data_IF_085710932946
#
_entry.id   IF_085710932946
#
_cell.length_a   1.000
_cell.length_b   1.000
_cell.length_c   1.000
_cell.angle_alpha   90.00
_cell.angle_beta   90.00
_cell.angle_gamma   90.00
#
_symmetry.space_group_name_H-M   'P 1'
#
loop_
_entity.id
_entity.type
_entity.pdbx_description
1 polymer ?
#
# COMPACT_ATOMS: atom_id res chain seq x y z
N UNK A 1 -18.49 21.62 9.27
CA UNK A 1 -18.54 21.19 10.80
C UNK A 1 -16.90 21.26 11.30
N UNK A 2 -16.45 22.46 12.06
CA UNK A 2 -15.40 22.78 12.77
C UNK A 2 -15.28 22.21 13.96
N UNK A 3 -14.51 21.30 14.16
CA UNK A 3 -13.62 20.98 15.19
C UNK A 3 -13.42 21.79 16.10
N UNK A 4 -14.30 22.93 17.02
CA UNK A 4 -13.04 23.42 18.04
C UNK A 4 -12.67 23.00 19.17
N UNK A 5 -11.41 23.11 19.22
CA UNK A 5 -10.69 22.47 20.54
C UNK A 5 -11.07 23.24 21.25
N UNK A 6 -11.75 22.91 22.54
CA UNK A 6 -12.10 23.38 23.45
C UNK A 6 -11.24 23.05 24.33
N UNK A 7 -10.22 24.94 24.96
CA UNK A 7 -9.30 25.01 25.60
C UNK A 7 -9.47 25.06 27.54
N UNK A 8 -8.72 23.61 27.36
CA UNK A 8 -9.08 23.17 28.78
C UNK A 8 -8.83 24.02 30.23
N UNK A 9 -9.75 24.75 30.06
CA UNK A 9 -9.06 25.90 31.41
C UNK A 9 -9.62 26.18 32.60
N UNK A 10 -10.30 25.18 32.82
CA UNK A 10 -11.38 24.77 34.20
C UNK A 10 -11.59 23.92 35.06
N UNK A 11 -10.04 23.05 35.17
CA UNK A 11 -10.21 21.86 35.60
C UNK A 11 -8.85 21.64 36.54
N UNK A 12 -8.76 22.41 37.69
CA UNK A 12 -7.97 22.63 38.42
C UNK A 12 -7.25 21.23 39.12
N UNK A 13 -6.38 20.58 38.74
CA UNK A 13 -5.89 19.31 39.21
C UNK A 13 -5.28 17.91 38.44
N UNK A 14 -5.37 17.87 37.18
CA UNK A 14 -5.50 16.75 36.03
C UNK A 14 -4.14 16.42 36.67
N UNK A 15 -3.59 15.76 37.17
CA UNK A 15 -1.79 15.50 37.15
C UNK A 15 -1.70 14.85 35.77
N UNK A 16 -0.72 15.75 35.42
CA UNK A 16 -0.15 15.26 33.76
C UNK A 16 -0.03 14.05 33.68
N UNK A 17 -0.39 13.42 32.88
CA UNK A 17 0.00 11.86 32.30
C UNK A 17 1.28 11.60 32.19
N UNK A 18 1.22 9.99 33.05
CA UNK A 18 2.59 10.02 33.24
C UNK A 18 3.59 9.92 31.83
N UNK A 19 4.31 10.32 31.21
CA UNK A 19 5.34 10.03 30.35
C UNK A 19 5.51 8.88 29.59
N UNK A 20 4.55 8.78 28.38
CA UNK A 20 4.89 7.30 28.25
C UNK A 20 5.79 6.79 28.01
N UNK A 21 6.23 5.73 28.58
CA UNK A 21 7.23 4.68 28.81
C UNK A 21 6.92 3.14 28.25
N UNK A 22 7.94 2.42 28.15
CA UNK A 22 7.71 0.90 27.26
C UNK A 22 7.05 -0.03 28.47
N UNK A 23 6.98 0.16 29.63
CA UNK A 23 5.97 -0.64 30.73
C UNK A 23 4.81 -0.25 30.54
N UNK A 24 4.55 0.52 30.20
CA UNK A 24 2.74 0.99 30.06
C UNK A 24 2.58 0.62 29.21
N UNK A 25 3.24 -0.43 27.42
CA UNK A 25 2.51 -1.20 26.99
C UNK A 25 2.14 -2.51 27.24
N UNK A 26 0.98 -2.80 26.51
CA UNK A 26 0.87 -4.11 27.14
C UNK A 26 1.89 -5.50 26.76
N UNK A 27 1.50 -6.29 27.62
CA UNK A 27 2.77 -7.10 27.60
C UNK A 27 2.73 -8.38 26.24
N UNK A 28 1.55 -8.66 25.06
CA UNK A 28 1.57 -8.63 23.87
C UNK A 28 2.25 -8.05 22.51
N UNK A 29 2.27 -6.68 23.11
CA UNK A 29 2.84 -5.91 22.30
C UNK A 29 4.77 -6.04 22.74
N UNK A 30 4.93 -6.02 23.61
CA UNK A 30 6.41 -6.35 24.28
C UNK A 30 6.77 -7.38 24.06
N UNK A 31 6.19 -8.69 24.11
CA UNK A 31 6.72 -9.74 23.77
C UNK A 31 6.33 -10.25 22.28
N UNK A 32 5.75 -9.23 21.21
CA UNK A 32 5.59 -9.76 20.02
C UNK A 32 7.01 -9.55 19.22
N UNK A 33 7.27 -10.33 18.43
CA UNK A 33 8.80 -10.32 17.67
C UNK A 33 8.29 -10.52 16.22
N UNK A 34 8.33 -9.70 15.00
CA UNK A 34 8.57 -9.78 13.75
C UNK A 34 9.66 -10.09 13.06
N UNK A 35 10.41 -10.75 13.17
CA UNK A 35 11.87 -11.24 12.83
C UNK A 35 11.84 -11.14 10.82
N UNK A 36 10.75 -11.10 10.30
CA UNK A 36 10.97 -10.55 8.24
C UNK A 36 11.48 -8.56 8.51
N UNK A 37 11.10 -8.13 9.44
CA UNK A 37 12.08 -6.77 9.85
C UNK A 37 12.74 -6.56 11.30
N UNK A 38 13.30 -7.04 11.35
CA UNK A 38 14.07 -7.45 12.71
C UNK A 38 15.84 -6.62 12.27
N UNK A 39 16.59 -7.34 13.83
CA UNK A 39 18.18 -6.98 13.64
C UNK A 39 18.82 -7.37 12.50
N UNK A 40 17.94 -8.86 11.32
CA UNK A 40 18.98 -8.83 10.75
C UNK A 40 19.25 -7.74 9.67
N UNK A 41 17.46 -7.25 9.43
CA UNK A 41 17.47 -6.43 8.43
C UNK A 41 18.12 -5.13 8.50
N UNK A 42 18.50 -4.77 10.16
CA UNK A 42 19.16 -3.62 10.56
C UNK A 42 20.15 -3.64 10.48
N UNK A 43 21.34 -4.54 10.81
CA UNK A 43 22.69 -4.97 10.18
C UNK A 43 23.18 -4.93 8.36
N UNK A 44 21.63 -5.60 7.95
CA UNK A 44 21.65 -5.17 6.36
C UNK A 44 21.98 -3.73 5.53
N UNK A 45 21.33 -2.76 6.87
CA UNK A 45 20.97 -1.46 6.14
C UNK A 45 22.49 -0.69 6.70
N UNK A 46 22.65 -1.45 8.03
CA UNK A 46 24.78 -0.98 8.11
C UNK A 46 25.76 -1.55 7.27
N UNK A 47 25.70 -2.81 6.68
CA UNK A 47 25.94 -3.04 6.06
C UNK A 47 25.93 -2.30 4.12
N UNK A 48 24.96 -2.28 4.18
CA UNK A 48 25.26 -1.36 2.93
C UNK A 48 25.66 -0.08 2.98
N UNK A 49 25.75 0.76 3.81
CA UNK A 49 26.36 2.02 4.26
C UNK A 49 27.78 2.05 4.47
N UNK A 50 28.39 1.05 4.64
CA UNK A 50 29.64 0.35 4.69
C UNK A 50 29.85 -0.41 3.68
N UNK A 51 29.02 -0.47 3.19
CA UNK A 51 29.69 -1.88 1.88
C UNK A 51 31.07 -2.03 0.89
N UNK A 52 31.62 -0.44 1.24
CA UNK A 52 33.12 -0.77 1.07
C UNK A 52 34.26 -1.46 1.31
N UNK A 53 33.68 -1.26 2.53
CA UNK A 53 34.18 -2.11 3.96
C UNK A 53 34.45 -4.19 3.25
N UNK A 54 33.43 -4.17 2.96
CA UNK A 54 33.29 -5.78 2.68
C UNK A 54 33.33 -6.04 1.34
N UNK A 55 33.46 -7.45 0.95
CA UNK A 55 34.40 -8.05 -0.06
C UNK A 55 33.23 -8.19 -1.37
N UNK A 56 32.04 -7.40 -0.84
CA UNK A 56 31.03 -7.53 -2.37
C UNK A 56 30.65 -6.32 -2.09
N UNK A 57 29.93 -6.01 -3.83
CA UNK A 57 29.87 -4.40 -4.27
C UNK A 57 28.21 -4.41 -3.81
N UNK A 58 27.28 -5.47 -3.51
CA UNK A 58 26.14 -5.48 -3.31
C UNK A 58 25.65 -6.39 -2.54
N UNK A 59 24.25 -5.72 -1.56
CA UNK A 59 23.46 -6.21 -0.74
C UNK A 59 21.97 -7.34 -1.32
N UNK A 60 21.97 -8.20 -1.38
CA UNK A 60 20.46 -8.53 -1.81
C UNK A 60 19.68 -9.07 -0.67
N UNK A 61 18.58 -8.23 -0.93
CA UNK A 61 17.63 -8.59 0.75
C UNK A 61 16.83 -9.95 -0.14
N UNK A 62 17.13 -11.05 0.40
CA UNK A 62 16.34 -12.68 0.16
C UNK A 62 15.44 -12.68 1.42
N UNK A 63 15.37 -11.75 3.00
CA UNK A 63 14.58 -11.59 3.68
C UNK A 63 12.81 -11.44 3.66
N UNK A 64 12.86 -11.24 2.48
CA UNK A 64 11.02 -11.00 1.84
C UNK A 64 10.56 -11.18 0.72
N UNK A 65 9.64 -11.62 0.65
CA UNK A 65 9.22 -12.04 -0.88
C UNK A 65 8.37 -10.67 -1.32
N UNK A 66 9.69 -10.13 -2.01
CA UNK A 66 9.39 -9.01 -2.98
C UNK A 66 10.30 -9.13 -4.10
N UNK A 67 9.13 -9.31 -5.29
CA UNK A 67 10.07 -10.15 -6.05
C UNK A 67 10.39 -8.72 -7.39
N UNK A 68 9.63 -7.71 -7.01
CA UNK A 68 9.92 -6.82 -7.97
C UNK A 68 11.33 -6.14 -7.48
N UNK A 69 11.64 -6.35 -6.09
CA UNK A 69 12.73 -5.71 -5.69
C UNK A 69 13.86 -6.45 -6.35
N UNK A 70 13.89 -7.44 -6.82
CA UNK A 70 15.17 -8.23 -6.91
C UNK A 70 14.82 -8.42 -8.37
N UNK A 71 13.89 -7.68 -9.28
CA UNK A 71 14.05 -7.76 -10.65
C UNK A 71 12.78 -8.10 -11.43
N UNK A 72 12.26 -8.60 -10.90
CA UNK A 72 10.67 -9.17 -11.38
C UNK A 72 10.16 -8.43 -11.99
N UNK A 73 9.54 -8.44 -14.03
CA UNK A 73 8.96 -6.97 -14.05
C UNK A 73 7.41 -7.16 -13.79
N UNK A 74 6.97 -5.64 -13.60
CA UNK A 74 5.43 -5.47 -13.31
C UNK A 74 4.56 -6.85 -14.64
N UNK A 75 3.62 -7.23 -14.56
CA UNK A 75 2.50 -7.89 -15.03
C UNK A 75 2.05 -6.46 -16.12
N UNK A 76 2.11 -6.29 -17.07
CA UNK A 76 1.51 -5.24 -18.05
C UNK A 76 0.10 -4.98 -17.82
N UNK A 77 -0.34 -6.06 -17.90
CA UNK A 77 -2.35 -6.31 -17.77
C UNK A 77 -2.69 -5.32 -16.96
N UNK A 78 -2.19 -6.10 -15.84
CA UNK A 78 -2.42 -5.32 -14.71
C UNK A 78 -2.10 -3.74 -13.90
N UNK A 79 -1.08 -3.28 -14.54
CA UNK A 79 -0.57 -1.94 -14.63
C UNK A 79 -1.66 -1.17 -15.54
N UNK A 80 -1.88 -1.62 -17.03
CA UNK A 80 -2.20 -1.16 -17.78
C UNK A 80 -4.09 -1.02 -17.22
N UNK A 81 -4.91 -1.80 -16.50
CA UNK A 81 -6.22 -1.83 -16.04
C UNK A 81 -5.81 -1.05 -14.70
N UNK A 82 -5.16 -0.89 -14.04
CA UNK A 82 -5.05 -0.16 -12.91
C UNK A 82 -5.21 1.50 -13.06
N UNK A 83 -3.67 1.94 -14.30
CA UNK A 83 -3.88 3.21 -14.45
C UNK A 83 -5.00 4.14 -15.34
N UNK A 84 -5.87 2.99 -16.22
CA UNK A 84 -7.37 3.15 -16.93
C UNK A 84 -8.04 3.36 -15.70
N UNK A 85 -8.12 2.78 -14.84
CA UNK A 85 -9.03 2.78 -13.64
C UNK A 85 -8.91 3.92 -12.88
N UNK A 86 -7.70 4.53 -12.56
CA UNK A 86 -7.56 5.48 -11.46
C UNK A 86 -7.13 6.77 -12.63
N UNK A 87 -7.23 6.71 -13.64
CA UNK A 87 -7.53 8.09 -13.90
C UNK A 87 -8.46 8.62 -14.79
N UNK A 88 -9.64 9.25 -14.33
CA UNK A 88 -10.80 9.47 -15.35
C UNK A 88 -10.33 9.71 -16.42
N UNK A 89 -9.61 10.68 -16.76
CA UNK A 89 -8.99 11.05 -18.05
C UNK A 89 -9.22 10.04 -19.03
N UNK A 90 -8.48 9.27 -18.58
CA UNK A 90 -8.19 8.13 -19.75
C UNK A 90 -9.42 7.33 -20.02
N UNK A 91 -11.05 7.56 -19.54
CA UNK A 91 -11.95 6.91 -19.88
C UNK A 91 -12.99 7.74 -20.40
N UNK A 92 -12.86 8.70 -21.11
CA UNK A 92 -13.44 9.86 -21.64
C UNK A 92 -13.05 9.09 -23.24
N UNK A 93 -14.14 9.29 -24.59
CA UNK A 93 -14.17 7.92 -25.39
C UNK A 93 -13.77 9.15 -26.37
N UNK A 94 -13.73 10.23 -26.30
CA UNK A 94 -13.06 11.33 -26.98
C UNK A 94 -11.48 10.95 -27.21
N UNK A 95 -10.56 10.22 -26.38
CA UNK A 95 -9.54 9.78 -26.76
C UNK A 95 -9.37 7.87 -27.27
N UNK A 96 -10.15 7.36 -27.19
CA UNK A 96 -10.17 6.11 -27.14
C UNK A 96 -9.30 5.53 -28.46
N UNK A 97 -9.34 6.72 -29.76
CA UNK A 97 -8.00 5.99 -30.78
C UNK A 97 -7.06 5.97 -30.54
N UNK A 98 -6.83 7.36 -29.49
CA UNK A 98 -4.78 7.27 -28.86
C UNK A 98 -4.73 6.22 -27.95
N UNK A 99 -5.98 5.76 -26.73
CA UNK A 99 -5.91 5.20 -26.20
C UNK A 99 -5.54 3.17 -26.74
N UNK A 100 -5.83 3.20 -27.59
CA UNK A 100 -6.22 1.70 -28.59
C UNK A 100 -4.09 1.59 -28.99
N UNK A 101 -3.67 3.09 -29.29
CA UNK A 101 -2.07 3.12 -29.48
C UNK A 101 -1.45 2.54 -28.42
N UNK A 102 -2.03 2.57 -27.38
CA UNK A 102 -0.99 2.28 -25.70
C UNK A 102 -1.13 1.25 -24.94
N UNK A 103 -2.57 1.11 -24.79
CA UNK A 103 -3.35 -0.17 -24.06
C UNK A 103 -3.75 -0.99 -24.75
N UNK A 104 -3.64 -2.35 -24.88
CA UNK A 104 -4.46 -3.30 -25.02
C UNK A 104 -5.92 -3.46 -25.04
N UNK A 105 -6.38 -3.93 -26.21
CA UNK A 105 -7.82 -3.70 -26.29
C UNK A 105 -8.67 -4.58 -24.19
N UNK A 106 -8.25 -5.78 -24.27
CA UNK A 106 -8.55 -6.19 -23.46
C UNK A 106 -8.07 -5.48 -21.96
N UNK A 107 -7.13 -4.83 -21.74
CA UNK A 107 -7.42 -3.99 -20.47
C UNK A 107 -7.87 -2.95 -20.56
N UNK A 108 -8.64 -1.88 -22.20
CA UNK A 108 -9.83 -1.34 -21.72
C UNK A 108 -11.51 -1.87 -21.65
N UNK A 109 -11.75 -2.83 -22.42
CA UNK A 109 -12.50 -3.88 -21.84
C UNK A 109 -12.84 -4.03 -20.35
N UNK A 110 -11.33 -4.72 -19.57
CA UNK A 110 -11.50 -5.10 -18.11
C UNK A 110 -11.98 -3.53 -17.60
N UNK A 111 -10.85 -2.63 -17.50
CA UNK A 111 -11.47 -1.32 -17.18
C UNK A 111 -12.24 -0.84 -17.01
N UNK A 112 -13.25 -0.39 -18.31
CA UNK A 112 -14.19 -0.27 -18.32
C UNK A 112 -15.40 -1.12 -17.87
N UNK A 113 -15.14 -2.53 -17.78
CA UNK A 113 -16.41 -3.51 -16.88
C UNK A 113 -16.27 -2.81 -15.38
N UNK A 114 -14.99 -2.68 -14.69
CA UNK A 114 -14.73 -2.02 -13.09
C UNK A 114 -15.21 -0.84 -13.13
N UNK A 115 -14.90 0.14 -13.84
CA UNK A 115 -15.63 1.56 -14.22
C UNK A 115 -17.38 1.66 -13.58
N UNK A 116 -17.84 0.83 -14.79
CA UNK A 116 -19.33 0.47 -14.69
C UNK A 116 -19.88 -0.49 -13.31
N UNK A 117 -19.02 -0.90 -12.76
CA UNK A 117 -19.67 -1.73 -11.83
C UNK A 117 -19.15 -1.06 -9.99
N UNK A 118 -18.56 -0.56 -10.29
CA UNK A 118 -17.43 0.32 -8.94
C UNK A 118 -17.78 2.01 -9.16
N UNK A 119 -18.06 2.73 -10.36
CA UNK A 119 -18.16 3.81 -9.93
C UNK A 119 -16.60 4.76 -10.03
N UNK A 120 -16.40 5.65 -9.03
CA UNK A 120 -15.21 6.08 -8.33
C UNK A 120 -14.53 5.62 -7.84
N UNK A 121 -13.04 5.19 -8.28
CA UNK A 121 -12.19 4.29 -7.03
C UNK A 121 -11.55 5.65 -6.29
N UNK A 122 -12.21 5.72 -5.02
CA UNK A 122 -11.75 6.52 -4.01
C UNK A 122 -12.22 6.39 -2.39
N UNK A 123 -13.83 5.95 -3.09
CA UNK A 123 -14.60 5.90 -1.72
C UNK A 123 -14.61 4.79 -1.66
N UNK A 124 -15.02 4.26 -0.09
CA UNK A 124 -14.97 3.72 1.08
C UNK A 124 -15.81 2.12 0.24
N UNK A 125 -15.69 1.18 -0.41
CA UNK A 125 -16.47 0.05 -0.40
C UNK A 125 -16.85 -0.92 0.98
N UNK A 126 -17.54 -1.47 0.88
CA UNK A 126 -18.15 -2.56 1.25
C UNK A 126 -17.06 -3.35 2.44
N UNK A 127 -16.90 -3.79 4.23
CA UNK A 127 -15.66 -4.12 4.44
C UNK A 127 -15.53 -5.93 3.90
N UNK A 128 -16.48 -6.48 3.21
CA UNK A 128 -15.74 -7.89 2.65
C UNK A 128 -15.52 -7.94 1.22
N UNK A 129 -15.00 -6.79 0.48
CA UNK A 129 -14.99 -5.91 -0.71
C UNK A 129 -15.79 -5.84 -1.63
N UNK A 130 -15.46 -5.45 -2.98
CA UNK A 130 -16.92 -5.23 -3.87
C UNK A 130 -17.86 -6.37 -4.45
N UNK A 131 -18.50 -6.51 -4.72
CA UNK A 131 -19.22 -7.91 -5.12
C UNK A 131 -18.37 -8.46 -6.93
N UNK A 132 -18.50 -7.45 -7.36
CA UNK A 132 -17.82 -7.20 -9.11
C UNK A 132 -16.47 -8.00 -9.00
N UNK A 133 -15.27 -7.82 -8.14
CA UNK A 133 -13.98 -8.42 -7.76
C UNK A 133 -13.88 -9.41 -7.13
N UNK A 134 -15.24 -9.50 -6.35
CA UNK A 134 -15.24 -11.02 -5.75
C UNK A 134 -15.42 -12.20 -6.46
N UNK A 135 -16.64 -11.54 -7.66
CA UNK A 135 -17.37 -12.56 -8.39
C UNK A 135 -15.70 -13.06 -9.79
N UNK A 136 -15.13 -12.14 -9.37
CA UNK A 136 -13.54 -12.47 -10.49
C UNK A 136 -12.75 -13.47 -9.91
N UNK A 137 -12.92 -13.62 -8.32
CA UNK A 137 -11.57 -14.07 -7.83
C UNK A 137 -12.91 -15.88 -7.13
N UNK A 138 -13.70 -15.38 -7.16
CA UNK A 138 -14.74 -16.99 -6.73
C UNK A 138 -14.56 -17.86 -8.25
N UNK A 139 -13.52 -18.34 -8.46
CA UNK A 139 -13.72 -19.75 -9.42
C UNK A 139 -13.55 -20.91 -8.38
N UNK A 140 -14.56 -21.17 -7.79
CA UNK A 140 -15.08 -22.63 -7.04
C UNK A 140 -16.40 -22.40 -6.74
#
# INVERSE_FOLDING_TARGET
MLYELHDDKDNPGEARAAPFSVEAVPDCVRNMQYNVRGKVLDRAYEIEKSIKDFKFDQLLRLHIGNPHAVGQPALTYIREVVSLITCPKLMDNRVEHALLQVYHSDSLHRARAYRRAMGDPGAYTFAGGEMFARRDIWIL
#
